data_IF_306622586115
#
_entry.id   IF_306622586115
#
_cell.length_a   1.000
_cell.length_b   1.000
_cell.length_c   1.000
_cell.angle_alpha   90.00
_cell.angle_beta   90.00
_cell.angle_gamma   90.00
#
_symmetry.space_group_name_H-M   'P 1'
#
loop_
_entity.id
_entity.type
_entity.pdbx_description
1 polymer ?
#
# COMPACT_ATOMS: atom_id res chain seq x y z
N UNK A 1 -16.49 -0.93 -3.21
CA UNK A 1 -17.82 -0.45 -3.47
C UNK A 1 -17.48 0.81 -3.97
N UNK A 2 -16.52 1.41 -2.98
CA UNK A 2 -15.55 2.69 -3.47
C UNK A 2 -14.57 2.47 -4.78
N UNK A 3 -14.81 3.67 -5.15
CA UNK A 3 -14.24 3.46 -7.06
C UNK A 3 -12.75 3.83 -7.06
N UNK A 4 -12.65 4.27 -5.52
CA UNK A 4 -10.73 4.21 -5.68
C UNK A 4 -10.06 3.27 -5.14
N UNK A 5 -10.92 1.62 -4.93
CA UNK A 5 -10.39 0.76 -4.15
C UNK A 5 -9.07 0.14 -5.29
N UNK A 6 -9.31 0.36 -6.60
CA UNK A 6 -7.94 -0.53 -7.29
C UNK A 6 -7.19 0.82 -7.09
N UNK A 7 -6.80 1.71 -7.23
CA UNK A 7 -6.37 2.68 -7.44
C UNK A 7 -5.40 2.65 -5.91
N UNK A 8 -5.91 2.61 -5.03
CA UNK A 8 -5.12 1.92 -3.80
C UNK A 8 -4.47 1.02 -3.70
N UNK A 9 -4.70 0.07 -4.30
CA UNK A 9 -4.31 -1.31 -4.12
C UNK A 9 -3.18 -1.22 -4.92
N UNK A 10 -3.12 -0.28 -6.35
CA UNK A 10 -2.52 -0.12 -7.38
C UNK A 10 -0.61 0.72 -6.59
N UNK A 11 -1.64 2.22 -5.53
CA UNK A 11 -0.30 2.61 -5.00
C UNK A 11 0.29 1.78 -4.37
N UNK A 12 -0.67 0.93 -3.77
CA UNK A 12 0.23 0.28 -2.10
C UNK A 12 0.86 -0.38 -2.79
N UNK A 13 1.04 -1.55 -4.07
CA UNK A 13 1.94 -2.01 -4.56
C UNK A 13 3.27 -2.10 -5.25
N UNK A 14 2.76 -0.85 -5.77
CA UNK A 14 4.02 0.35 -6.09
C UNK A 14 5.05 1.12 -5.33
N UNK A 15 4.11 1.13 -4.01
CA UNK A 15 4.92 1.65 -2.68
C UNK A 15 5.10 0.63 -2.10
N UNK A 16 5.02 -0.47 -1.65
CA UNK A 16 5.47 -1.66 -0.97
C UNK A 16 5.02 -2.99 -1.26
N UNK A 17 4.28 -3.48 -2.49
CA UNK A 17 4.05 -4.85 -2.69
C UNK A 17 4.85 -5.38 -2.86
N UNK A 18 6.93 -4.88 -2.71
CA UNK A 18 7.47 -6.36 -3.32
C UNK A 18 8.91 -5.49 -3.13
N UNK A 19 9.51 -6.28 -3.73
CA UNK A 19 11.77 -6.04 -3.61
C UNK A 19 11.30 -5.06 -4.85
N UNK A 20 11.18 -4.71 -5.66
CA UNK A 20 10.98 -3.68 -6.81
C UNK A 20 10.61 -2.33 -6.36
N UNK A 21 9.43 -2.22 -5.33
CA UNK A 21 8.61 -1.11 -5.02
C UNK A 21 9.32 0.02 -3.63
N UNK A 22 9.03 1.27 -4.03
CA UNK A 22 10.10 2.23 -3.20
C UNK A 22 10.15 1.80 -1.87
N UNK A 23 9.66 1.39 -1.19
CA UNK A 23 9.64 1.27 0.38
C UNK A 23 10.93 0.39 0.47
N UNK A 24 11.02 -0.79 -0.18
CA UNK A 24 11.58 -1.92 -0.43
C UNK A 24 13.49 -1.29 -1.11
N UNK A 25 13.20 -0.59 -2.00
CA UNK A 25 14.63 -0.38 -2.73
C UNK A 25 15.14 0.96 -1.43
N UNK A 26 14.20 2.09 -1.44
CA UNK A 26 14.69 3.20 -0.36
C UNK A 26 15.10 2.75 0.51
N UNK A 27 14.09 2.28 1.50
CA UNK A 27 14.33 2.15 3.35
C UNK A 27 15.49 0.85 3.43
N UNK A 28 14.66 -0.02 2.47
CA UNK A 28 15.62 -1.64 2.90
C UNK A 28 16.63 -1.88 2.23
N UNK A 29 17.10 -1.56 0.73
CA UNK A 29 18.42 -2.16 -0.09
C UNK A 29 19.08 -1.17 0.32
N UNK A 30 18.87 0.45 -0.04
CA UNK A 30 19.93 1.20 0.10
C UNK A 30 20.59 1.46 1.27
N UNK A 31 19.45 1.72 2.05
CA UNK A 31 19.76 1.94 3.43
C UNK A 31 19.54 1.10 4.84
N UNK A 32 19.55 -0.32 4.60
CA UNK A 32 19.35 -0.99 5.14
C UNK A 32 18.85 -1.15 6.54
N UNK A 33 17.56 -0.17 6.79
CA UNK A 33 17.19 0.40 7.90
C UNK A 33 15.90 -1.17 8.91
N UNK A 34 15.60 -1.71 7.81
CA UNK A 34 14.39 -2.62 7.93
C UNK A 34 14.67 -3.81 7.56
N UNK A 35 14.25 -5.12 8.29
CA UNK A 35 14.40 -6.39 7.73
C UNK A 35 13.16 -6.93 7.01
N UNK A 36 11.97 -6.19 7.23
CA UNK A 36 10.68 -6.12 7.03
C UNK A 36 10.14 -5.18 6.86
N UNK A 37 9.62 -4.92 5.19
CA UNK A 37 9.18 -3.88 4.94
C UNK A 37 7.86 -4.20 3.82
N UNK A 38 6.76 -3.43 4.27
CA UNK A 38 5.48 -3.63 3.18
C UNK A 38 5.00 -2.57 3.14
N UNK A 39 3.55 -2.20 1.96
CA UNK A 39 2.27 -1.58 2.50
C UNK A 39 1.54 -2.22 1.94
N UNK A 40 -0.25 -1.84 2.87
CA UNK A 40 -1.02 -3.02 2.48
C UNK A 40 -2.29 -1.92 2.71
N UNK A 41 -3.65 -2.66 1.67
CA UNK A 41 -4.63 -1.67 1.84
C UNK A 41 -5.51 -2.75 2.07
N UNK A 42 -6.62 -2.42 3.13
CA UNK A 42 -7.57 -3.23 3.73
C UNK A 42 -8.86 -2.49 3.59
N UNK A 43 -9.63 -2.93 2.71
CA UNK A 43 -11.36 -2.22 2.79
C UNK A 43 -12.37 -3.17 3.36
N UNK A 44 -12.77 -2.03 4.51
CA UNK A 44 -14.19 -2.17 4.92
C UNK A 44 -15.25 -2.17 4.31
N UNK A 45 -16.71 -2.35 5.03
CA UNK A 45 -18.06 -2.22 4.41
C UNK A 45 -18.39 -0.54 4.93
N UNK A 46 -17.94 0.31 5.79
CA UNK A 46 -17.97 1.32 6.39
C UNK A 46 -16.77 2.64 6.23
N UNK A 47 -15.19 2.03 5.67
CA UNK A 47 -14.37 2.47 5.55
C UNK A 47 -12.98 1.61 5.18
N UNK A 48 -11.86 1.87 5.38
CA UNK A 48 -10.48 1.21 5.00
C UNK A 48 -9.89 1.61 5.29
N UNK A 49 -8.22 1.11 5.51
CA UNK A 49 -7.24 1.63 5.68
C UNK A 49 -5.99 1.58 5.13
N UNK A 50 -5.39 2.26 4.74
CA UNK A 50 -3.87 2.35 4.32
C UNK A 50 -2.92 2.26 5.26
N UNK A 51 -2.02 1.05 5.39
CA UNK A 51 -0.58 1.55 6.38
C UNK A 51 0.48 0.93 5.75
N UNK A 52 1.30 1.11 6.27
CA UNK A 52 2.73 0.62 6.22
C UNK A 52 3.74 -0.04 7.52
N UNK A 53 3.69 -0.86 7.20
CA UNK A 53 4.35 -2.08 8.29
C UNK A 53 5.78 -2.19 8.11
N UNK A 54 6.72 -2.06 8.99
CA UNK A 54 7.91 -2.07 8.62
C UNK A 54 8.65 -2.61 10.07
N UNK A 55 9.62 -3.68 10.14
CA UNK A 55 10.21 -4.37 10.75
C UNK A 55 11.54 -3.99 10.92
N UNK A 56 12.52 -3.47 12.24
CA UNK A 56 13.25 -2.75 12.41
C UNK A 56 14.20 -3.05 13.63
N UNK A 57 15.32 -2.84 13.50
CA UNK A 57 16.32 -2.55 15.05
C UNK A 57 15.59 -1.92 15.79
N UNK A 58 16.59 -2.01 17.27
CA UNK A 58 15.60 -0.45 18.00
C UNK A 58 17.19 0.77 17.27
N UNK A 59 18.59 0.28 16.99
CA UNK A 59 19.35 1.51 16.68
C UNK A 59 18.92 2.12 15.51
N UNK A 60 18.21 1.39 14.39
CA UNK A 60 17.62 1.72 12.69
C UNK A 60 16.46 2.85 13.30
N UNK A 61 15.79 2.42 14.41
CA UNK A 61 13.96 3.17 14.56
C UNK A 61 14.46 4.81 14.43
N UNK A 62 15.21 5.33 15.17
CA UNK A 62 15.39 7.04 14.83
C UNK A 62 15.37 7.24 13.93
N UNK A 63 16.03 6.39 12.63
CA UNK A 63 16.35 6.94 11.45
C UNK A 63 15.03 6.49 10.66
N UNK A 64 14.67 5.23 10.89
CA UNK A 64 13.37 4.94 10.08
C UNK A 64 12.67 6.25 9.42
N UNK A 65 11.54 6.46 11.06
CA UNK A 65 10.57 7.07 11.27
C UNK A 65 10.53 7.86 10.03
N UNK A 66 11.86 8.99 9.88
CA UNK A 66 12.08 10.17 8.98
C UNK A 66 12.15 9.44 7.72
N UNK A 67 12.92 8.57 7.18
CA UNK A 67 13.23 8.35 5.79
C UNK A 67 11.52 7.87 5.64
N UNK A 68 11.55 7.37 6.16
CA UNK A 68 9.77 6.37 5.52
C UNK A 68 8.90 7.87 5.11
N UNK A 69 8.46 8.61 6.29
CA UNK A 69 7.96 9.42 6.41
C UNK A 69 8.15 10.34 4.99
N UNK A 70 9.53 10.64 4.46
CA UNK A 70 9.83 11.41 3.72
C UNK A 70 9.67 10.95 2.18
N UNK A 71 9.80 9.17 2.69
CA UNK A 71 9.08 8.45 1.20
C UNK A 71 7.92 8.49 0.68
N UNK A 72 7.29 8.50 2.09
CA UNK A 72 5.66 8.94 1.47
C UNK A 72 5.40 10.00 1.14
N UNK A 73 5.90 10.89 1.50
CA UNK A 73 5.44 12.49 0.84
C UNK A 73 6.05 12.39 -0.46
N UNK A 74 7.13 11.67 -1.02
CA UNK A 74 7.30 11.66 -2.67
C UNK A 74 6.04 11.00 -3.43
N UNK A 75 5.38 10.52 -2.40
CA UNK A 75 4.01 10.25 -3.49
C UNK A 75 3.43 10.96 -3.56
N UNK A 76 3.71 12.63 -3.56
CA UNK A 76 2.58 13.85 -3.89
C UNK A 76 3.44 14.21 -5.30
N UNK A 77 4.37 13.87 -5.43
CA UNK A 77 4.99 13.49 -6.87
C UNK A 77 4.46 12.63 -7.92
N UNK A 78 3.81 12.00 -7.58
CA UNK A 78 2.88 10.74 -8.53
C UNK A 78 3.97 9.58 -8.36
N UNK A 79 3.46 8.51 -9.19
CA UNK A 79 4.04 7.52 -9.56
C UNK A 79 4.79 7.33 -10.84
N UNK A 80 5.95 7.22 -11.31
CA UNK A 80 6.66 7.36 -11.94
C UNK A 80 5.90 6.14 -13.43
N UNK A 81 5.76 5.99 -14.72
CA UNK A 81 5.22 5.78 -15.33
C UNK A 81 5.36 3.93 -15.58
N UNK A 82 6.95 3.83 -15.06
CA UNK A 82 7.16 2.38 -15.04
C UNK A 82 6.57 1.75 -13.72
N UNK A 83 7.08 2.70 -13.06
CA UNK A 83 6.31 2.18 -11.52
C UNK A 83 5.00 1.78 -10.83
N UNK A 84 4.30 2.86 -11.96
CA UNK A 84 2.39 2.85 -12.48
C UNK A 84 2.66 1.18 -12.85
N UNK A 85 3.09 0.48 -14.30
CA UNK A 85 2.59 0.34 -14.90
C UNK A 85 3.43 -1.61 -14.04
N UNK A 86 4.58 -0.87 -14.15
CA UNK A 86 5.09 -2.62 -13.00
C UNK A 86 4.26 -2.75 -11.87
N UNK A 87 3.35 -1.57 -11.12
CA UNK A 87 2.30 -2.04 -10.17
C UNK A 87 0.92 -2.97 -10.76
N UNK A 88 0.57 -2.11 -11.52
CA UNK A 88 -0.36 -3.20 -12.59
C UNK A 88 -0.49 -4.31 -13.40
N UNK A 89 0.47 -4.28 -13.74
CA UNK A 89 1.17 -5.65 -14.00
C UNK A 89 1.55 -6.88 -13.29
N UNK A 90 1.87 -6.19 -11.87
CA UNK A 90 2.12 -7.12 -10.70
C UNK A 90 0.64 -7.83 -10.34
N UNK A 91 -0.25 -6.85 -10.02
CA UNK A 91 -1.36 -6.99 -9.74
C UNK A 91 -2.40 -8.06 -10.45
N UNK A 92 -1.95 -7.76 -12.06
CA UNK A 92 -2.92 -8.77 -12.57
C UNK A 92 -2.34 -10.05 -13.06
N UNK A 93 -1.33 -10.15 -12.87
CA UNK A 93 -0.15 -11.52 -12.73
C UNK A 93 -0.36 -12.14 -11.50
N UNK A 94 -0.40 -11.49 -10.42
CA UNK A 94 -0.77 -12.16 -8.91
C UNK A 94 -2.72 -12.78 -8.94
N UNK A 95 -2.95 -11.67 -9.56
CA UNK A 95 -5.16 -12.00 -10.15
C UNK A 95 -4.77 -13.36 -10.97
N UNK A 96 -4.60 -13.54 -12.11
CA UNK A 96 -4.51 -14.35 -13.42
C UNK A 96 -4.03 -15.82 -12.25
N UNK A 97 -2.96 -15.31 -11.98
CA UNK A 97 -2.12 -16.99 -11.09
C UNK A 97 -2.84 -17.40 -10.26
N UNK A 98 -3.83 -16.39 -9.48
CA UNK A 98 -4.43 -17.48 -7.97
C UNK A 98 -5.67 -17.96 -8.88
N UNK A 99 -5.87 -17.62 -9.94
CA UNK A 99 -7.17 -18.29 -10.84
C UNK A 99 -7.05 -20.17 -10.99
N UNK A 100 -5.65 -20.22 -10.73
CA UNK A 100 -5.19 -21.99 -11.10
C UNK A 100 -5.49 -22.39 -9.47
N UNK A 101 -5.64 -21.78 -8.88
CA UNK A 101 -6.20 -22.65 -7.43
C UNK A 101 -7.53 -22.69 -7.24
N UNK A 102 -8.28 -24.12 -7.23
CA UNK A 102 -9.36 -24.12 -6.79
C UNK A 102 -9.94 -23.54 -5.60
N UNK A 103 -9.00 -23.49 -4.90
CA UNK A 103 -9.16 -23.45 -2.87
C UNK A 103 -9.32 -21.76 -3.62
N UNK A 104 -8.54 -20.95 -3.79
CA UNK A 104 -8.45 -19.13 -4.29
C UNK A 104 -9.64 -19.00 -5.01
N UNK A 105 -10.01 -19.76 -5.68
CA UNK A 105 -10.97 -19.54 -6.55
C UNK A 105 -13.03 -19.75 -5.47
N UNK A 106 -12.36 -20.39 -4.80
CA UNK A 106 -13.77 -21.04 -4.18
C UNK A 106 -13.81 -19.46 -2.91
N UNK A 107 -12.46 -19.63 -2.43
CA UNK A 107 -12.82 -18.05 -1.54
C UNK A 107 -12.94 -17.13 -1.94
N UNK A 108 -12.07 -16.66 -3.31
CA UNK A 108 -12.67 -15.52 -3.64
C UNK A 108 -14.19 -15.22 -4.04
N UNK A 109 -15.04 -16.48 -4.58
CA UNK A 109 -16.19 -16.25 -4.80
C UNK A 109 -17.03 -16.24 -3.77
N UNK A 110 -16.53 -16.87 -2.65
CA UNK A 110 -17.19 -17.07 -1.01
C UNK A 110 -17.31 -15.10 -0.46
N UNK A 111 -15.69 -14.18 -0.77
CA UNK A 111 -15.76 -13.18 -0.76
C UNK A 111 -16.84 -11.96 -1.04
N UNK A 112 -16.76 -12.15 -2.55
CA UNK A 112 -17.87 -11.57 -3.68
C UNK A 112 -18.84 -11.50 -3.06
N UNK A 113 -19.11 -12.51 -2.77
CA UNK A 113 -20.73 -12.99 -2.63
C UNK A 113 -21.18 -13.00 -0.89
N UNK A 114 -20.34 -12.73 -0.18
CA UNK A 114 -20.79 -12.16 1.30
C UNK A 114 -20.54 -10.54 0.55
N UNK A 115 -20.00 -10.13 0.24
CA UNK A 115 -19.67 -8.49 0.25
C UNK A 115 -20.59 -7.70 -0.69
N UNK A 116 -20.67 -8.51 -1.52
CA UNK A 116 -21.54 -7.60 -2.56
C UNK A 116 -22.16 -8.65 -3.31
N UNK A 117 -23.04 -9.36 -3.14
CA UNK A 117 -23.93 -10.51 -3.13
C UNK A 117 -24.13 -11.05 -4.36
N UNK A 118 -23.04 -10.94 -5.36
CA UNK A 118 -22.53 -11.74 -6.60
C UNK A 118 -21.33 -11.59 -6.86
N UNK A 119 -20.86 -12.41 -7.44
CA UNK A 119 -19.56 -12.87 -7.86
C UNK A 119 -19.46 -12.14 -8.57
N UNK A 120 -17.89 -11.38 -9.26
CA UNK A 120 -17.11 -10.68 -10.33
C UNK A 120 -16.62 -11.66 -11.15
N UNK A 121 -16.34 -10.70 -12.59
CA UNK A 121 -15.80 -11.77 -13.61
C UNK A 121 -14.43 -11.15 -13.12
N UNK A 122 -13.63 -11.94 -12.93
CA UNK A 122 -11.84 -11.38 -12.62
C UNK A 122 -11.83 -10.39 -13.59
N UNK A 123 -11.90 -10.82 -15.48
CA UNK A 123 -11.77 -9.48 -16.52
C UNK A 123 -12.11 -8.49 -15.73
N UNK A 124 -12.86 -7.82 -15.57
CA UNK A 124 -13.45 -6.79 -15.04
C UNK A 124 -12.55 -6.24 -13.60
N UNK A 125 -11.94 -6.70 -13.05
CA UNK A 125 -10.86 -6.50 -12.38
C UNK A 125 -9.77 -5.90 -12.88
N UNK A 126 -9.53 -6.67 -14.02
CA UNK A 126 -8.39 -6.44 -15.00
C UNK A 126 -8.47 -5.29 -15.18
N UNK A 127 -9.61 -4.69 -16.12
CA UNK A 127 -10.28 -3.98 -17.02
C UNK A 127 -10.01 -2.52 -15.37
N UNK A 128 -10.24 -2.74 -15.05
CA UNK A 128 -10.94 -1.79 -13.97
C UNK A 128 -9.14 -1.55 -13.02
N UNK A 129 -7.85 -2.53 -13.14
CA UNK A 129 -6.64 -2.25 -12.79
C UNK A 129 -6.10 -1.40 -14.18
N UNK A 130 -6.55 -1.86 -15.19
CA UNK A 130 -5.39 -0.94 -16.40
C UNK A 130 -6.02 0.07 -16.52
N UNK A 131 -7.10 0.69 -16.16
CA UNK A 131 -7.88 1.79 -16.08
C UNK A 131 -7.45 3.05 -15.28
N UNK A 132 -6.80 2.56 -13.70
CA UNK A 132 -6.04 3.37 -12.95
C UNK A 132 -5.03 4.02 -13.73
N UNK A 133 -5.18 5.43 -13.44
CA UNK A 133 -4.11 6.99 -14.18
C UNK A 133 -3.39 7.33 -13.33
N UNK A 134 -2.57 8.07 -13.37
CA UNK A 134 -1.94 9.37 -12.52
C UNK A 134 -2.55 10.17 -11.10
N UNK A 135 -3.51 10.43 -11.91
CA UNK A 135 -5.31 10.91 -11.45
C UNK A 135 -5.29 10.69 -10.02
N UNK A 136 -5.84 9.46 -10.59
CA UNK A 136 -6.34 8.16 -9.76
C UNK A 136 -5.25 7.87 -8.48
N UNK A 137 -4.22 7.72 -8.82
CA UNK A 137 -3.59 7.77 -7.62
C UNK A 137 -3.07 9.14 -6.92
N UNK A 138 -3.29 10.29 -7.66
CA UNK A 138 -2.96 11.23 -6.92
C UNK A 138 -4.26 11.79 -5.97
N UNK A 139 -4.98 11.41 -5.93
CA UNK A 139 -6.54 11.48 -5.74
C UNK A 139 -6.84 10.43 -4.47
N UNK A 140 -6.01 9.34 -4.53
CA UNK A 140 -6.10 8.24 -3.36
C UNK A 140 -5.30 8.66 -2.63
N UNK A 141 -3.79 9.49 -3.06
CA UNK A 141 -2.89 10.19 -1.72
C UNK A 141 -3.20 11.72 -1.39
N UNK A 142 -3.97 12.25 -1.85
CA UNK A 142 -4.53 13.13 -1.10
C UNK A 142 -5.35 13.12 -0.06
N UNK A 143 -6.50 11.78 -0.24
CA UNK A 143 -7.49 11.20 0.37
C UNK A 143 -6.65 10.72 1.73
N UNK A 144 -6.10 10.12 1.37
CA UNK A 144 -4.87 9.74 2.40
C UNK A 144 -4.12 10.45 3.84
N UNK A 145 -4.02 11.67 3.07
CA UNK A 145 -3.52 12.84 3.45
C UNK A 145 -4.20 13.59 4.41
N UNK A 146 -5.45 13.37 4.00
CA UNK A 146 -6.93 13.95 4.81
C UNK A 146 -7.01 13.63 5.63
N UNK A 147 -7.02 12.21 6.25
CA UNK A 147 -6.98 12.14 7.73
C UNK A 147 -5.53 12.29 8.61
N UNK A 148 -5.29 12.33 9.94
CA UNK A 148 -4.57 12.34 10.54
C UNK A 148 -4.07 10.96 10.07
N UNK A 149 -2.71 10.51 11.06
CA UNK A 149 -2.32 9.55 10.96
C UNK A 149 -2.19 8.21 12.06
N UNK A 150 -2.39 7.41 12.21
CA UNK A 150 -1.84 6.45 13.69
C UNK A 150 -0.89 5.49 13.27
N UNK A 151 0.16 5.54 14.41
CA UNK A 151 0.89 5.09 14.68
C UNK A 151 0.93 3.74 15.50
N UNK A 152 1.25 3.02 15.95
CA UNK A 152 1.50 1.52 16.71
C UNK A 152 3.05 0.95 16.56
N UNK A 153 3.55 0.69 17.77
CA UNK A 153 4.68 0.30 17.81
C UNK A 153 4.80 -0.44 18.73
N UNK A 154 6.13 -1.57 19.30
CA UNK A 154 5.92 -2.94 20.12
C UNK A 154 7.36 -2.92 19.57
N UNK A 155 8.27 -2.82 21.17
CA UNK A 155 9.59 -3.47 21.48
C UNK A 155 10.29 -2.36 21.97
N UNK A 156 11.36 -1.94 21.91
CA UNK A 156 12.31 -0.89 22.33
C UNK A 156 11.92 0.05 21.60
N UNK A 157 10.87 1.36 22.05
CA UNK A 157 10.76 2.20 21.53
C UNK A 157 11.39 3.60 21.99
N UNK A 158 12.33 3.23 22.53
CA UNK A 158 12.96 4.60 23.32
C UNK A 158 13.98 5.35 22.12
N UNK A 159 13.79 5.04 21.13
CA UNK A 159 14.57 5.96 20.21
C UNK A 159 13.33 5.97 18.91
N UNK A 160 12.59 5.72 19.00
CA UNK A 160 11.21 5.84 18.07
C UNK A 160 11.08 7.27 18.24
N UNK A 161 10.62 8.46 16.90
CA UNK A 161 10.10 9.40 16.89
C UNK A 161 8.89 9.60 17.40
N UNK A 162 8.83 10.95 18.19
CA UNK A 162 7.47 10.99 19.15
C UNK A 162 5.71 11.18 17.92
N UNK A 163 5.32 10.92 18.06
CA UNK A 163 3.71 10.59 17.55
C UNK A 163 3.67 11.82 16.48
N UNK A 164 3.43 13.36 17.54
CA UNK A 164 3.38 14.87 17.39
C UNK A 164 4.20 15.04 15.85
N UNK A 165 5.86 14.68 15.79
CA UNK A 165 6.39 14.87 14.81
C UNK A 165 6.49 14.62 13.71
N UNK A 166 5.58 12.76 13.70
CA UNK A 166 5.37 11.95 12.76
C UNK A 166 3.93 12.61 12.08
N UNK A 167 3.04 13.15 12.91
CA UNK A 167 2.38 13.71 12.18
C UNK A 167 2.57 15.16 11.38
N UNK A 168 3.37 15.79 11.98
CA UNK A 168 3.84 17.15 11.34
C UNK A 168 4.50 17.11 10.14
N UNK A 169 5.42 15.78 9.91
CA UNK A 169 5.89 15.31 8.68
C UNK A 169 5.12 14.68 7.85
N UNK A 170 4.09 14.32 8.03
CA UNK A 170 3.28 13.95 7.34
C UNK A 170 2.23 14.80 6.84
N UNK A 171 2.05 16.13 7.13
CA UNK A 171 1.01 17.22 7.36
C UNK A 171 1.76 18.04 6.29
N UNK A 172 3.08 18.75 6.07
CA UNK A 172 4.24 19.48 5.74
C UNK A 172 3.40 19.08 3.99
#
# INVERSE_FOLDING_TARGET
RDADYYAAAVLSTAFGGGMSSRLFQEIREKRGLVYAIHSFVHGYRDGGLFGIYAGTGESEAAELVPALCDEAMRLEDGLTPVELNRAKAQMKAGLLMSLESTSARCEQLAQHLLIHGTPFDPTDAVTRIEAVDDDAIRRVFARWRSAPPTLAAIGPLGRLEGFDRVRERLAA
#
